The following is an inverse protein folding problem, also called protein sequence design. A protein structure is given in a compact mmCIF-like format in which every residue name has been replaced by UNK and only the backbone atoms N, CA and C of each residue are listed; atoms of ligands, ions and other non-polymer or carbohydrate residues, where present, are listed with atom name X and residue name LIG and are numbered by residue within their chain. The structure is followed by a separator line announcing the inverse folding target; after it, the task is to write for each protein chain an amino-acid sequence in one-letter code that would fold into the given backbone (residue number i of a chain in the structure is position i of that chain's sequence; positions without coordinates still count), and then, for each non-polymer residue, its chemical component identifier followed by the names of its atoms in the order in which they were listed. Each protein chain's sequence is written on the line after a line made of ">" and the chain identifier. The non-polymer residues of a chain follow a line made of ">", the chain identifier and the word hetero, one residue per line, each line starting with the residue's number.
data_IF_435300270504
#
_entry.id   IF_435300270504
#
_cell.length_a   1.000
_cell.length_b   1.000
_cell.length_c   1.000
_cell.angle_alpha   90.00
_cell.angle_beta   90.00
_cell.angle_gamma   90.00
#
_symmetry.space_group_name_H-M   'P 1'
#
loop_
_entity.id
_entity.type
_entity.pdbx_description
1 polymer ?
#
# COMPACT_ATOMS: atom_id res chain seq x y z
N UNK A 1 62.61 17.50 36.43
CA UNK A 1 62.30 16.18 36.27
C UNK A 1 60.18 16.17 35.69
N UNK A 2 59.67 16.42 34.59
CA UNK A 2 58.62 16.57 34.36
C UNK A 2 57.76 15.34 34.03
N UNK A 3 56.98 15.07 34.72
CA UNK A 3 56.02 13.53 34.49
C UNK A 3 54.62 13.83 32.95
N UNK A 4 55.11 13.29 31.93
CA UNK A 4 53.79 13.96 31.29
C UNK A 4 53.05 12.75 31.14
N UNK A 5 51.48 12.89 31.55
CA UNK A 5 50.62 12.01 31.46
C UNK A 5 50.20 11.50 30.82
N UNK A 6 49.63 10.57 30.05
CA UNK A 6 49.37 10.51 28.72
C UNK A 6 47.90 10.02 28.57
N UNK A 7 46.92 10.54 28.44
CA UNK A 7 45.90 10.28 28.13
C UNK A 7 45.88 9.46 27.08
N UNK A 8 45.16 8.25 27.26
CA UNK A 8 44.35 7.20 26.20
C UNK A 8 43.38 7.82 26.20
N UNK A 9 42.85 8.43 24.80
CA UNK A 9 41.75 8.80 24.04
C UNK A 9 41.41 7.40 23.37
N UNK A 10 39.82 7.09 23.93
CA UNK A 10 39.48 5.38 23.71
C UNK A 10 38.66 6.45 22.24
N UNK A 11 39.57 6.42 21.23
CA UNK A 11 38.06 6.46 19.85
C UNK A 11 36.93 5.31 19.54
N UNK A 12 35.99 6.05 19.69
CA UNK A 12 34.43 5.18 19.08
C UNK A 12 35.15 5.21 17.62
N UNK A 13 34.60 3.71 17.24
CA UNK A 13 34.59 3.67 15.92
C UNK A 13 33.33 3.49 15.60
N UNK A 14 33.01 4.29 14.99
CA UNK A 14 31.78 4.29 14.58
C UNK A 14 32.14 3.23 13.25
N UNK A 15 31.32 2.17 13.49
CA UNK A 15 30.88 1.33 12.23
C UNK A 15 29.95 1.99 11.12
N UNK A 16 30.45 2.25 10.53
CA UNK A 16 29.96 2.52 9.22
C UNK A 16 30.06 1.34 8.53
N UNK A 17 28.11 0.97 8.61
CA UNK A 17 28.04 0.00 7.82
C UNK A 17 28.24 0.11 6.63
N UNK A 18 29.30 -1.26 6.22
CA UNK A 18 29.35 -1.21 4.75
C UNK A 18 28.57 -2.09 4.27
N UNK A 19 27.43 -1.00 3.33
CA UNK A 19 26.46 -1.58 2.65
C UNK A 19 26.97 -2.65 1.47
N UNK A 20 26.83 -3.55 1.50
CA UNK A 20 26.98 -5.01 0.92
C UNK A 20 26.28 -4.39 -0.40
N UNK A 21 26.92 -3.73 -1.67
CA UNK A 21 26.29 -3.42 -3.44
C UNK A 21 24.87 -4.86 -3.57
N UNK A 22 23.99 -4.61 -2.78
CA UNK A 22 23.10 -5.21 -4.11
C UNK A 22 22.76 -4.68 -5.16
N UNK A 23 23.53 -4.27 -6.00
CA UNK A 23 23.73 -3.91 -7.68
C UNK A 23 22.84 -5.05 -8.42
N UNK A 24 21.52 -4.88 -8.04
CA UNK A 24 20.21 -5.49 -9.24
C UNK A 24 18.94 -5.74 -8.44
N UNK A 25 18.77 -5.76 -7.17
CA UNK A 25 17.68 -5.69 -6.62
C UNK A 25 17.05 -4.62 -6.00
N UNK A 26 15.83 -3.99 -6.55
CA UNK A 26 14.95 -3.55 -6.46
C UNK A 26 15.08 -3.83 -4.46
N UNK A 27 14.80 -2.60 -3.89
CA UNK A 27 14.72 -3.12 -2.55
C UNK A 27 13.61 -2.02 -2.05
N UNK A 28 12.67 -3.71 -1.47
CA UNK A 28 11.20 -2.84 -1.28
C UNK A 28 11.15 -3.37 0.27
N UNK A 29 11.33 -2.14 0.75
CA UNK A 29 11.39 -2.26 2.11
C UNK A 29 10.21 -2.17 3.02
N UNK A 30 10.25 -2.73 4.21
CA UNK A 30 9.02 -2.94 4.86
C UNK A 30 9.21 -1.54 6.05
N UNK A 31 8.75 -0.77 5.54
CA UNK A 31 9.09 0.95 6.21
C UNK A 31 7.50 1.85 5.70
N UNK A 32 6.61 1.38 5.41
CA UNK A 32 5.04 1.91 5.77
C UNK A 32 3.91 0.90 5.56
N UNK A 33 3.00 1.27 6.16
CA UNK A 33 1.70 0.79 5.88
C UNK A 33 0.11 1.40 5.71
N UNK A 34 -0.57 0.91 5.00
CA UNK A 34 -1.81 2.02 4.84
C UNK A 34 -2.76 0.69 5.53
N UNK A 35 -3.82 2.16 5.91
CA UNK A 35 -4.78 1.59 7.30
C UNK A 35 -6.15 2.04 6.75
N UNK A 36 -7.19 1.47 6.29
CA UNK A 36 -8.56 1.44 6.39
C UNK A 36 -9.25 1.58 7.78
N UNK A 37 -9.92 2.43 8.18
CA UNK A 37 -11.15 2.86 9.04
C UNK A 37 -11.62 3.87 9.51
N UNK A 38 -11.89 4.16 10.59
CA UNK A 38 -13.06 5.05 11.41
C UNK A 38 -11.67 6.52 11.14
N UNK A 39 -12.12 7.24 11.09
CA UNK A 39 -10.94 9.14 11.00
C UNK A 39 -10.67 9.66 12.32
N UNK A 40 -11.44 8.98 13.52
CA UNK A 40 -10.74 9.08 14.87
C UNK A 40 -10.16 8.03 15.13
N UNK A 41 -10.10 6.91 15.02
CA UNK A 41 -9.30 5.63 15.29
C UNK A 41 -8.34 5.56 14.38
N UNK A 42 -7.74 6.10 13.67
CA UNK A 42 -6.67 6.18 12.51
C UNK A 42 -5.66 7.26 12.90
N UNK A 43 -6.37 8.68 13.21
CA UNK A 43 -5.66 9.55 14.14
C UNK A 43 -5.15 9.52 15.49
N UNK A 44 -5.59 8.48 16.23
CA UNK A 44 -4.82 7.88 17.76
C UNK A 44 -4.08 7.13 17.37
N UNK A 45 -3.73 6.06 16.52
CA UNK A 45 -2.91 5.53 15.88
C UNK A 45 -1.44 5.87 15.53
N UNK A 46 -2.17 7.48 14.38
CA UNK A 46 -0.81 8.04 14.04
C UNK A 46 -0.29 9.01 15.86
N UNK A 47 -0.85 9.52 16.17
CA UNK A 47 -0.71 10.09 17.80
C UNK A 47 0.25 9.31 18.42
N UNK A 48 -0.49 7.89 18.55
CA UNK A 48 -0.10 6.88 19.62
C UNK A 48 1.31 6.26 19.43
N UNK A 49 1.60 6.62 17.70
CA UNK A 49 2.78 5.85 17.17
C UNK A 49 3.59 7.67 16.73
N UNK A 50 3.31 8.63 16.71
CA UNK A 50 4.32 9.72 16.31
C UNK A 50 5.61 9.85 16.31
N UNK A 51 6.31 8.99 17.14
CA UNK A 51 7.76 9.17 17.02
C UNK A 51 8.23 8.19 16.22
N UNK A 52 7.60 7.08 15.75
CA UNK A 52 7.53 6.22 14.77
C UNK A 52 7.40 6.58 13.04
N UNK A 53 7.05 7.37 13.27
CA UNK A 53 5.74 7.98 11.92
C UNK A 53 6.75 9.19 11.35
N UNK A 54 7.61 9.60 10.05
CA UNK A 54 8.26 10.04 9.20
C UNK A 54 7.07 11.43 8.74
N UNK A 55 6.14 10.59 8.05
CA UNK A 55 4.95 11.55 7.54
C UNK A 55 3.84 10.28 6.96
N UNK A 56 2.57 11.01 7.79
CA UNK A 56 1.32 10.62 7.16
C UNK A 56 0.49 10.91 6.35
N UNK A 57 -0.84 10.28 5.43
CA UNK A 57 -1.16 11.55 4.58
C UNK A 57 -2.90 10.34 4.84
N UNK A 58 -3.70 11.13 5.25
CA UNK A 58 -5.32 10.95 6.03
C UNK A 58 -5.96 10.76 4.19
N UNK A 59 -6.97 10.16 3.97
CA UNK A 59 -7.43 10.06 2.62
C UNK A 59 -9.23 10.19 2.97
N UNK A 60 -9.95 10.86 2.46
CA UNK A 60 -11.41 10.11 2.41
C UNK A 60 -11.42 9.31 1.32
N UNK A 61 -11.83 8.00 1.58
CA UNK A 61 -12.44 6.92 0.43
C UNK A 61 -13.55 6.56 0.39
N UNK A 62 -14.17 5.66 -0.42
CA UNK A 62 -15.04 5.01 -0.31
C UNK A 62 -15.02 3.15 -0.44
N UNK A 63 -15.50 2.54 0.13
CA UNK A 63 -15.08 1.09 -0.11
C UNK A 63 -16.91 0.53 -0.43
N UNK A 64 -16.56 -0.89 -1.11
CA UNK A 64 -17.54 -1.09 -1.85
C UNK A 64 -17.79 -2.61 -1.89
N UNK A 65 -18.93 -3.18 -2.24
CA UNK A 65 -18.94 -4.27 -2.68
C UNK A 65 -19.47 -4.72 -4.10
N UNK A 66 -18.73 -5.54 -4.86
CA UNK A 66 -19.41 -5.61 -6.23
C UNK A 66 -19.39 -7.55 -6.56
N UNK A 67 -20.20 -8.03 -7.34
CA UNK A 67 -20.18 -9.49 -7.65
C UNK A 67 -20.21 -9.25 -8.99
N UNK A 68 -18.63 -10.21 -9.94
CA UNK A 68 -18.26 -10.06 -11.28
C UNK A 68 -18.58 -11.33 -11.33
N UNK A 69 -18.68 -11.60 -12.71
CA UNK A 69 -18.39 -13.10 -13.18
C UNK A 69 -17.40 -13.16 -13.43
N UNK A 70 -16.68 -14.35 -13.18
CA UNK A 70 -15.33 -14.64 -13.74
C UNK A 70 -14.80 -15.93 -14.65
N UNK A 71 -14.64 -16.24 -15.45
CA UNK A 71 -13.81 -17.11 -16.16
C UNK A 71 -12.46 -18.04 -15.94
N UNK A 72 -13.16 -19.22 -15.30
CA UNK A 72 -11.81 -20.09 -15.03
C UNK A 72 -11.46 -20.98 -15.66
N UNK A 73 -11.12 -21.79 -16.15
CA UNK A 73 -10.78 -23.62 -16.51
C UNK A 73 -12.76 -23.56 -17.22
N UNK A 74 -12.84 -22.64 -18.01
CA UNK A 74 -14.17 -23.14 -18.73
C UNK A 74 -15.20 -23.04 -17.75
N UNK A 75 -14.92 -22.53 -16.91
CA UNK A 75 -16.58 -22.53 -15.75
C UNK A 75 -16.46 -21.02 -15.40
N UNK A 76 -17.94 -20.64 -15.57
CA UNK A 76 -18.40 -19.12 -14.86
C UNK A 76 -18.40 -19.15 -14.05
N UNK A 77 -17.89 -18.52 -12.52
CA UNK A 77 -18.51 -18.01 -11.59
C UNK A 77 -18.11 -16.93 -10.94
N UNK A 78 -18.98 -16.55 -10.14
CA UNK A 78 -19.61 -14.97 -9.58
C UNK A 78 -19.10 -15.27 -8.08
N UNK A 79 -17.61 -14.11 -8.38
CA UNK A 79 -16.75 -13.92 -7.09
C UNK A 79 -16.94 -12.68 -6.64
N UNK A 80 -17.42 -12.47 -5.66
CA UNK A 80 -17.40 -10.94 -4.18
C UNK A 80 -16.11 -10.71 -4.58
N UNK A 81 -16.15 -9.49 -5.13
CA UNK A 81 -14.87 -8.64 -4.48
C UNK A 81 -15.29 -7.51 -4.43
N UNK A 82 -13.98 -6.66 -3.58
CA UNK A 82 -13.49 -5.63 -2.70
C UNK A 82 -13.57 -4.49 -3.66
N UNK A 83 -14.16 -3.27 -3.62
CA UNK A 83 -13.99 -2.46 -4.15
C UNK A 83 -13.59 -0.95 -3.52
N UNK A 84 -12.49 -0.60 -3.52
CA UNK A 84 -11.95 0.35 -3.08
C UNK A 84 -12.25 2.00 -4.30
N UNK A 85 -12.55 2.63 -4.01
CA UNK A 85 -13.17 4.49 -4.69
C UNK A 85 -12.23 5.18 -3.89
N UNK A 86 -11.78 5.68 -4.88
CA UNK A 86 -10.71 6.78 -4.66
C UNK A 86 -11.05 8.08 -5.89
N UNK A 87 -10.68 9.42 -5.14
CA UNK A 87 -10.38 10.70 -6.58
C UNK A 87 -9.03 10.66 -6.96
N UNK A 88 -8.71 11.27 -8.04
CA UNK A 88 -7.92 11.67 -8.79
C UNK A 88 -6.71 12.13 -7.52
N UNK A 89 -7.00 13.32 -6.81
CA UNK A 89 -5.79 13.12 -5.80
C UNK A 89 -5.30 12.53 -4.84
N UNK A 90 -6.58 11.95 -4.53
CA UNK A 90 -5.92 10.61 -3.66
C UNK A 90 -4.79 9.80 -4.20
N UNK A 91 -5.45 9.47 -5.88
CA UNK A 91 -4.48 8.69 -6.25
C UNK A 91 -2.72 9.11 -6.83
N UNK A 92 -2.79 10.33 -7.18
CA UNK A 92 -1.94 11.28 -7.00
C UNK A 92 -0.89 11.08 -6.06
N UNK A 93 -1.63 10.96 -4.80
CA UNK A 93 -1.05 11.07 -3.60
C UNK A 93 0.08 9.95 -3.41
N UNK A 94 -0.86 8.64 -3.70
CA UNK A 94 -0.45 7.76 -3.28
C UNK A 94 0.60 6.76 -4.34
N UNK A 95 0.53 7.57 -5.52
CA UNK A 95 1.24 6.81 -6.63
C UNK A 95 2.92 7.44 -6.18
N UNK A 96 2.86 9.17 -5.56
CA UNK A 96 4.19 9.87 -5.53
C UNK A 96 4.61 9.14 -3.83
N UNK A 97 4.05 8.64 -3.05
CA UNK A 97 4.67 7.54 -2.67
C UNK A 97 5.15 6.42 -3.20
N UNK A 98 4.89 5.99 -4.41
CA UNK A 98 5.38 4.45 -4.82
C UNK A 98 4.56 3.80 -4.39
N UNK A 99 3.26 3.66 -4.07
CA UNK A 99 2.51 2.63 -3.49
C UNK A 99 1.20 2.37 -4.77
N UNK A 100 1.24 3.60 -5.96
CA UNK A 100 0.39 1.79 -7.00
C UNK A 100 1.68 1.40 -7.75
N UNK A 101 1.06 -0.29 -8.10
CA UNK A 101 2.17 -0.56 -8.52
C UNK A 101 1.63 -1.68 -9.91
N UNK A 102 2.26 -2.24 -10.87
CA UNK A 102 1.80 -2.95 -11.63
C UNK A 102 1.90 -4.24 -11.37
N UNK A 103 0.73 -4.91 -11.52
CA UNK A 103 0.83 -6.12 -11.23
C UNK A 103 0.61 -7.19 -12.13
N UNK A 104 0.35 -8.60 -12.14
CA UNK A 104 -0.24 -9.60 -13.51
C UNK A 104 -0.82 -10.33 -12.38
N UNK A 105 -2.01 -10.39 -12.73
CA UNK A 105 -3.26 -11.29 -11.63
C UNK A 105 -2.81 -10.99 -10.70
N UNK A 106 -2.96 -9.53 -9.94
CA UNK A 106 -2.36 -9.13 -8.63
C UNK A 106 -1.07 -9.85 -8.28
N UNK A 107 -0.34 -10.65 -8.87
CA UNK A 107 0.92 -10.55 -8.72
C UNK A 107 2.29 -9.86 -8.93
N UNK A 108 2.99 -9.20 -8.19
CA UNK A 108 3.90 -8.14 -8.41
C UNK A 108 4.66 -8.32 -9.75
N UNK A 109 5.04 -7.30 -10.09
CA UNK A 109 6.31 -7.08 -11.50
C UNK A 109 7.21 -6.76 -11.68
N UNK A 110 8.18 -6.64 -12.16
CA UNK A 110 9.56 -6.13 -12.01
C UNK A 110 9.24 -4.44 -12.71
N UNK A 111 8.44 -4.42 -12.70
CA UNK A 111 8.32 -2.93 -13.23
C UNK A 111 8.57 -1.83 -12.10
N UNK A 112 8.01 -2.46 -10.88
CA UNK A 112 7.91 -1.33 -9.87
C UNK A 112 6.87 -0.11 -9.75
N UNK A 113 7.03 0.50 -9.03
CA UNK A 113 6.04 1.77 -8.94
C UNK A 113 6.07 2.59 -10.46
N UNK A 114 4.75 2.65 -10.44
CA UNK A 114 3.84 3.22 -11.77
C UNK A 114 4.30 4.89 -11.44
N UNK A 115 5.10 5.87 -12.97
CA UNK A 115 5.56 6.94 -12.44
C UNK A 115 4.32 8.15 -12.81
N UNK A 116 3.32 7.91 -13.93
CA UNK A 116 2.42 8.72 -13.99
C UNK A 116 0.87 7.91 -13.78
N UNK A 117 -0.32 8.43 -13.73
CA UNK A 117 -1.47 8.09 -13.98
C UNK A 117 -2.09 7.95 -15.35
N UNK A 118 -3.10 7.63 -15.82
CA UNK A 118 -3.60 8.11 -17.35
C UNK A 118 -4.25 9.23 -16.70
N UNK A 119 -4.76 9.56 -17.54
CA UNK A 119 -5.91 11.49 -18.01
C UNK A 119 -7.29 10.75 -17.32
N UNK A 120 -7.44 11.13 -16.18
CA UNK A 120 -9.04 10.75 -16.06
C UNK A 120 -9.90 12.02 -16.43
N UNK A 121 -10.88 11.10 -17.59
CA UNK A 121 -11.74 11.81 -18.03
C UNK A 121 -12.58 12.35 -16.80
N UNK A 122 -12.99 13.46 -16.61
CA UNK A 122 -14.65 14.24 -16.47
C UNK A 122 -16.02 13.21 -16.37
N UNK A 123 -16.27 12.54 -15.58
CA UNK A 123 -17.41 12.17 -15.43
C UNK A 123 -17.00 10.01 -15.82
N UNK A 124 -15.97 9.61 -16.08
CA UNK A 124 -15.58 8.75 -16.49
C UNK A 124 -14.82 8.06 -14.87
N UNK A 125 -15.52 6.24 -14.98
CA UNK A 125 -14.67 5.49 -14.12
C UNK A 125 -13.54 4.90 -14.42
N UNK A 126 -12.04 4.80 -14.25
CA UNK A 126 -11.30 4.14 -14.55
C UNK A 126 -11.14 2.95 -13.44
N UNK A 127 -10.95 1.95 -14.25
CA UNK A 127 -10.87 0.71 -13.25
C UNK A 127 -9.70 0.22 -13.29
N UNK A 128 -9.04 -0.40 -12.18
CA UNK A 128 -8.00 -1.05 -12.21
C UNK A 128 -7.93 -2.20 -11.27
N UNK A 129 -7.72 -3.88 -12.19
CA UNK A 129 -8.01 -4.83 -11.13
C UNK A 129 -7.12 -5.77 -12.37
N UNK A 130 -7.26 -7.27 -11.69
CA UNK A 130 -6.42 -8.13 -12.15
C UNK A 130 -6.80 -8.70 -13.98
N UNK A 131 -5.49 -8.58 -14.57
CA UNK A 131 -5.81 -8.29 -16.05
C UNK A 131 -6.97 -9.65 -16.77
N UNK A 132 -7.02 -10.20 -16.06
CA UNK A 132 -8.55 -11.42 -16.28
C UNK A 132 -9.49 -10.75 -16.76
N UNK A 133 -9.69 -9.72 -15.19
CA UNK A 133 -10.84 -8.94 -15.58
C UNK A 133 -11.16 -7.88 -16.11
N UNK A 134 -9.83 -7.67 -17.51
CA UNK A 134 -10.23 -6.32 -18.30
C UNK A 134 -11.57 -6.38 -19.35
N UNK A 135 -12.22 -7.50 -19.58
CA UNK A 135 -13.53 -7.35 -20.16
C UNK A 135 -14.58 -6.75 -19.53
N UNK A 136 -14.96 -6.63 -18.38
CA UNK A 136 -15.48 -6.05 -17.13
C UNK A 136 -15.84 -4.48 -17.72
N UNK A 137 -17.30 -4.18 -18.02
CA UNK A 137 -17.42 -3.20 -18.60
C UNK A 137 -18.64 -2.21 -17.47
N UNK A 138 -18.94 -3.04 -16.56
CA UNK A 138 -20.30 -2.70 -15.88
C UNK A 138 -19.87 -3.38 -14.36
N UNK A 139 -19.81 -2.67 -13.23
CA UNK A 139 -19.95 -3.23 -11.80
C UNK A 139 -21.37 -2.74 -11.58
N UNK A 140 -21.81 -3.44 -10.11
CA UNK A 140 -22.73 -3.44 -9.79
C UNK A 140 -22.13 -2.55 -8.05
N UNK A 141 -22.80 -1.82 -7.45
CA UNK A 141 -22.58 -0.79 -6.23
C UNK A 141 -23.59 -0.32 -5.88
N UNK A 142 -24.32 -1.28 -4.69
CA UNK A 142 -25.19 -0.78 -3.74
C UNK A 142 -26.38 -0.40 -4.75
N UNK A 143 -27.03 -1.48 -5.49
CA UNK A 143 -27.74 -1.31 -6.84
C UNK A 143 -28.00 -0.56 -7.53
N UNK A 144 -26.60 0.18 -7.73
CA UNK A 144 -26.89 1.03 -9.15
C UNK A 144 -25.68 0.35 -9.93
N UNK A 145 -25.93 0.78 -11.30
CA UNK A 145 -25.10 -0.02 -12.24
C UNK A 145 -23.97 1.13 -12.47
N UNK A 146 -22.71 0.83 -11.99
CA UNK A 146 -21.68 1.87 -12.88
C UNK A 146 -20.88 0.97 -13.94
N UNK A 147 -20.67 1.72 -15.14
CA UNK A 147 -19.79 1.58 -16.12
C UNK A 147 -18.54 2.09 -15.80
N UNK A 148 -17.51 1.41 -16.56
CA UNK A 148 -16.12 1.09 -16.03
C UNK A 148 -15.31 0.97 -17.06
N UNK A 149 -14.20 1.43 -17.28
CA UNK A 149 -13.11 1.73 -18.21
C UNK A 149 -11.79 0.59 -17.57
N UNK A 150 -11.69 -0.42 -17.66
CA UNK A 150 -10.14 -0.91 -17.57
C UNK A 150 -9.35 -0.21 -17.49
N UNK A 151 -8.46 -0.20 -17.41
CA UNK A 151 -6.84 0.84 -17.73
C UNK A 151 -5.76 -0.30 -17.63
N UNK A 152 -5.45 -1.08 -16.03
CA UNK A 152 -4.44 -1.59 -16.67
C UNK A 152 -4.60 -2.66 -14.55
N UNK A 153 -3.69 -3.59 -14.93
CA UNK A 153 -3.14 -4.30 -13.60
C UNK A 153 -2.84 -3.94 -12.71
N UNK A 154 -3.54 -2.64 -11.76
CA UNK A 154 -2.58 -1.84 -10.83
C UNK A 154 -2.90 -2.10 -9.47
N UNK A 155 -2.21 -2.53 -8.47
CA UNK A 155 -2.69 -2.67 -7.12
C UNK A 155 -1.90 -1.71 -5.71
N UNK A 156 -2.52 -0.96 -5.00
CA UNK A 156 -2.48 -0.29 -3.99
C UNK A 156 -1.18 -1.19 -2.81
N UNK A 157 0.21 -0.80 -2.77
CA UNK A 157 0.53 -2.28 -2.34
C UNK A 157 1.61 -2.96 -3.64
N UNK A 158 2.60 -3.80 -2.84
CA UNK A 158 3.57 -4.15 -3.70
C UNK A 158 2.18 -5.58 -3.95
N UNK A 159 1.23 -6.33 -4.07
CA UNK A 159 0.66 -7.43 -3.96
C UNK A 159 -1.04 -6.58 -4.13
N UNK A 160 -1.79 -7.46 -4.95
CA UNK A 160 -3.50 -6.56 -4.62
C UNK A 160 -3.72 -7.35 -3.04
N UNK A 161 -3.96 -6.79 -2.47
CA UNK A 161 -4.75 -6.85 -0.79
C UNK A 161 -6.80 -7.11 -1.18
N UNK A 162 -6.97 -8.31 -1.05
CA UNK A 162 -8.14 -8.22 -1.50
C UNK A 162 -9.27 -8.42 -0.11
N UNK A 163 -8.75 -7.83 0.44
CA UNK A 163 -9.29 -7.59 2.04
C UNK A 163 -9.77 -6.06 1.51
N UNK A 164 -9.59 -5.51 0.77
CA UNK A 164 -10.12 -4.04 0.93
C UNK A 164 -9.68 -3.36 -0.51
N UNK A 165 -9.35 -4.42 -1.71
CA UNK A 165 -9.02 -3.85 -3.33
C UNK A 165 -8.70 -5.05 -4.45
N UNK A 166 -9.59 -5.87 -4.15
CA UNK A 166 -9.98 -6.26 -5.43
C UNK A 166 -9.95 -5.41 -6.31
N UNK A 167 -11.12 -4.79 -6.68
CA UNK A 167 -10.75 -3.52 -7.94
C UNK A 167 -10.83 -2.27 -7.21
N UNK A 168 -9.38 -1.53 -7.99
CA UNK A 168 -9.32 0.02 -7.35
C UNK A 168 -10.28 0.88 -8.16
N UNK A 169 -11.10 1.41 -8.14
CA UNK A 169 -11.65 2.69 -8.68
C UNK A 169 -11.16 3.93 -8.85
N UNK A 170 -10.40 4.46 -9.66
CA UNK A 170 -10.24 5.98 -10.07
C UNK A 170 -10.74 7.22 -10.59
N UNK A 171 -11.09 7.94 -10.21
CA UNK A 171 -12.69 8.89 -10.33
C UNK A 171 -11.69 10.18 -10.34
N UNK A 172 -12.48 11.76 -10.67
CA UNK A 172 -12.49 13.00 -10.89
C UNK A 172 -13.35 13.09 -9.39
N UNK A 173 -13.08 13.74 -8.57
CA UNK A 173 -13.87 14.52 -7.45
C UNK A 173 -15.03 14.85 -7.52
N UNK A 174 -15.77 15.10 -8.82
CA UNK A 174 -17.05 15.39 -9.15
C UNK A 174 -17.97 14.09 -8.83
N UNK A 175 -17.40 12.68 -9.69
CA UNK A 175 -17.80 11.74 -9.98
C UNK A 175 -17.82 10.93 -8.40
N UNK A 176 -16.79 11.01 -7.62
CA UNK A 176 -16.09 10.73 -6.74
C UNK A 176 -17.49 10.99 -5.23
N UNK A 177 -18.10 12.05 -5.31
CA UNK A 177 -18.92 12.45 -4.09
C UNK A 177 -20.09 11.59 -4.67
N UNK A 178 -20.58 11.62 -6.37
CA UNK A 178 -21.73 10.45 -7.03
C UNK A 178 -22.11 9.34 -6.47
N UNK A 179 -20.71 8.82 -6.93
CA UNK A 179 -20.67 7.07 -6.67
C UNK A 179 -21.25 6.60 -5.39
N UNK A 180 -22.14 5.44 -5.60
CA UNK A 180 -21.98 4.79 -4.18
C UNK A 180 -21.21 4.33 -3.67
N UNK A 181 -20.82 4.14 -2.10
CA UNK A 181 -20.06 3.31 -1.20
C UNK A 181 -19.79 3.92 -0.07
N UNK A 182 -19.98 2.87 1.00
CA UNK A 182 -19.24 3.29 2.39
C UNK A 182 -18.38 4.29 2.24
N UNK A 183 -18.44 5.85 3.13
CA UNK A 183 -16.94 6.54 2.76
C UNK A 183 -16.32 6.34 3.98
N UNK A 184 -15.15 5.81 4.35
CA UNK A 184 -14.23 5.44 5.18
C UNK A 184 -13.09 6.97 4.82
N UNK A 185 -11.74 5.82 5.77
CA UNK A 185 -10.73 6.59 5.53
C UNK A 185 -9.72 5.80 5.34
N UNK A 186 -8.23 6.11 4.18
CA UNK A 186 -7.49 5.68 3.94
C UNK A 186 -5.93 6.33 4.80
N UNK A 187 -5.38 6.12 5.95
CA UNK A 187 -4.25 6.28 6.47
C UNK A 187 -2.79 5.70 5.65
N UNK A 188 -2.02 6.52 4.70
CA UNK A 188 -0.83 6.29 4.69
C UNK A 188 0.49 6.50 5.38
N UNK A 189 1.14 5.30 6.11
CA UNK A 189 2.02 5.71 6.84
C UNK A 189 3.33 5.87 6.46
N UNK A 190 4.52 6.38 6.59
CA UNK A 190 5.71 6.20 6.61
C UNK A 190 6.55 6.34 7.92
N UNK A 191 7.31 5.29 8.20
CA UNK A 191 8.13 5.04 9.45
C UNK A 191 9.51 5.27 8.91
N UNK A 192 10.16 5.81 10.35
CA UNK A 192 11.32 5.84 10.84
C UNK A 192 12.09 5.53 10.13
N UNK A 193 11.62 3.53 10.47
CA UNK A 193 12.72 2.65 9.98
C UNK A 193 12.39 1.61 9.14
N UNK A 194 12.98 0.88 8.39
CA UNK A 194 12.65 -0.15 7.62
C UNK A 194 12.67 -1.87 8.83
N UNK A 195 11.29 -2.21 8.90
CA UNK A 195 11.46 -3.77 9.47
C UNK A 195 12.09 -5.34 8.24
N UNK A 196 13.22 -4.88 7.55
CA UNK A 196 13.35 -5.65 6.57
C UNK A 196 12.78 -5.71 5.02
N UNK A 197 12.68 -6.62 4.68
CA UNK A 197 11.76 -6.47 3.08
C UNK A 197 10.29 -6.48 3.18
N UNK A 198 9.85 -6.34 2.16
CA UNK A 198 8.63 -6.36 2.36
C UNK A 198 7.83 -7.52 1.02
N UNK A 199 8.73 -8.73 1.16
CA UNK A 199 8.35 -9.45 0.45
C UNK A 199 8.58 -11.37 1.38
N UNK A 200 8.10 -12.07 1.09
CA UNK A 200 8.49 -13.40 1.98
C UNK A 200 10.32 -13.58 2.34
N UNK A 201 10.28 -13.89 3.27
CA UNK A 201 11.47 -14.25 3.78
C UNK A 201 12.01 -15.93 3.87
N UNK A 202 13.29 -16.18 4.06
CA UNK A 202 13.41 -17.51 4.76
C UNK A 202 13.10 -17.78 6.43
N UNK A 203 12.28 -18.54 6.55
CA UNK A 203 11.95 -18.55 7.98
C UNK A 203 13.68 -19.12 9.20
N UNK A 204 14.92 -19.63 8.81
CA UNK A 204 15.62 -20.06 9.28
C UNK A 204 17.27 -19.07 9.16
N UNK A 205 16.44 -17.94 8.13
CA UNK A 205 17.02 -16.91 8.54
C UNK A 205 16.98 -15.97 9.60
N UNK A 206 17.67 -15.78 10.76
CA UNK A 206 18.07 -15.13 11.73
C UNK A 206 17.24 -14.03 11.84
N UNK A 207 18.32 -13.29 11.31
CA UNK A 207 17.87 -11.39 10.50
C UNK A 207 16.95 -11.27 10.53
N UNK A 208 16.60 -12.21 9.58
CA UNK A 208 14.74 -11.90 8.96
C UNK A 208 13.51 -12.32 9.39
N UNK A 209 13.75 -12.93 10.48
CA UNK A 209 12.85 -13.90 11.36
C UNK A 209 12.84 -13.09 12.34
N UNK A 210 13.82 -12.17 12.93
CA UNK A 210 13.89 -11.00 14.15
C UNK A 210 12.77 -9.75 13.40
N UNK A 211 13.28 -9.11 12.17
CA UNK A 211 12.86 -7.87 11.36
C UNK A 211 11.48 -8.02 11.13
N UNK A 212 11.01 -9.43 11.24
CA UNK A 212 9.45 -9.62 11.15
C UNK A 212 8.72 -9.73 12.73
N UNK A 213 9.72 -10.55 13.46
CA UNK A 213 8.81 -10.35 14.47
C UNK A 213 8.69 -9.01 15.29
N UNK A 214 9.80 -7.78 15.28
CA UNK A 214 9.30 -6.66 15.46
C UNK A 214 8.19 -6.27 14.76
N UNK A 215 8.35 -6.48 13.32
CA UNK A 215 7.06 -5.70 12.77
C UNK A 215 6.07 -6.21 13.25
N UNK A 216 5.74 -7.98 13.72
CA UNK A 216 4.39 -7.87 13.68
C UNK A 216 3.95 -7.34 15.56
N UNK A 217 4.78 -7.52 16.34
CA UNK A 217 5.04 -6.43 17.84
C UNK A 217 4.49 -5.52 17.22
N UNK A 218 5.08 -4.48 16.76
CA UNK A 218 4.85 -3.34 16.53
C UNK A 218 3.41 -2.50 15.86
N UNK A 219 3.00 -3.69 14.99
CA UNK A 219 2.02 -3.49 14.33
C UNK A 219 0.61 -3.92 14.48
N UNK A 220 0.82 -4.64 15.86
CA UNK A 220 -0.03 -5.36 16.53
C UNK A 220 -1.67 -4.77 16.71
N UNK A 221 -1.01 -3.72 17.19
CA UNK A 221 -2.18 -2.98 17.67
C UNK A 221 -3.04 -1.91 16.80
N UNK A 222 -2.09 -2.03 16.10
CA UNK A 222 -2.53 -1.16 15.01
C UNK A 222 -3.78 -1.93 13.34
N UNK A 223 -3.05 -3.20 13.91
CA UNK A 223 -3.73 -4.26 13.05
C UNK A 223 -5.67 -4.59 13.61
N UNK A 224 -5.51 -4.52 15.16
CA UNK A 224 -7.06 -4.78 16.16
C UNK A 224 -7.83 -3.80 16.05
N UNK A 225 -7.28 -2.23 15.91
CA UNK A 225 -8.28 -0.91 15.80
C UNK A 225 -8.76 -0.49 14.43
N UNK A 226 -8.29 -1.33 13.17
CA UNK A 226 -8.48 -0.79 11.28
C UNK A 226 -9.31 -2.14 11.48
N UNK A 227 -10.14 -1.67 10.06
CA UNK A 227 -10.88 -2.51 9.01
C UNK A 227 -9.89 -3.18 8.57
N UNK A 228 -8.78 -2.68 8.03
CA UNK A 228 -7.86 -3.69 7.28
C UNK A 228 -6.60 -2.57 7.68
N UNK A 229 -5.70 -3.22 7.36
CA UNK A 229 -4.19 -3.16 7.56
C UNK A 229 -3.57 -3.64 6.32
N UNK A 230 -2.24 -2.86 5.70
CA UNK A 230 -1.01 -3.37 4.86
C UNK A 230 -0.71 -2.79 5.02
N UNK A 231 0.72 -4.07 4.90
CA UNK A 231 2.25 -3.74 4.51
C UNK A 231 2.98 -3.25 3.24
N UNK A 232 3.12 -1.99 3.63
CA UNK A 232 3.83 -1.33 1.89
C UNK A 232 5.07 -0.77 2.22
N UNK A 233 5.62 -0.67 0.64
CA UNK A 233 6.90 -0.15 0.52
C UNK A 233 6.72 1.45 0.24
N UNK A 234 7.30 1.98 0.65
CA UNK A 234 7.11 3.43 0.45
C UNK A 234 8.04 4.02 -0.15
N UNK A 235 8.77 4.12 -1.65
CA UNK A 235 9.48 4.18 -2.44
C UNK A 235 9.41 5.65 -3.03
N UNK A 236 9.95 6.81 -2.21
CA UNK A 236 9.76 7.99 -2.76
C UNK A 236 11.48 8.11 -4.05
N UNK A 237 10.35 8.44 -5.14
CA UNK A 237 11.20 8.55 -6.71
C UNK A 237 11.23 10.29 -6.41
#
# INVERSE_FOLDING_TARGET
>A
MRKVIKLCMVGIVSISMLGACSFGKTEEPRNGAVLIGEEQQLKDIVNQHKSDIISNDLYQVKRAETNIKVKREDKEKIEKQQVLIIDQKTAEGVMKKGLLRETNNGVPTSGGPITSLPTIPKGKVLMFTNNENKEIKEIKVNDKKINVQYEDDISLGRCRNTAYEDIVLIVDATTFKDLPGTKTYMEVLHFNKSYGENKSFNGDDAEAKQAWNEWEKFTKDMKEQVNSFDTVSIIKK
#
